data_IF_252224508861
#
_entry.id   IF_252224508861
#
_cell.length_a   1.000
_cell.length_b   1.000
_cell.length_c   1.000
_cell.angle_alpha   90.00
_cell.angle_beta   90.00
_cell.angle_gamma   90.00
#
_symmetry.space_group_name_H-M   'P 1'
#
loop_
_entity.id
_entity.type
_entity.pdbx_description
1 polymer ?
#
# COMPACT_ATOMS: atom_id res chain seq x y z
N UNK A 1 15.26 3.56 20.78
CA UNK A 1 13.58 3.36 19.60
C UNK A 1 14.02 2.05 19.35
N UNK A 2 12.58 1.54 19.54
CA UNK A 2 12.39 0.32 18.43
C UNK A 2 12.46 0.79 16.70
N UNK A 3 13.35 -0.06 16.06
CA UNK A 3 13.29 0.27 14.21
C UNK A 3 11.91 -0.09 13.85
N UNK A 4 11.40 0.48 12.38
CA UNK A 4 10.12 -0.24 11.89
C UNK A 4 11.29 0.01 10.36
N UNK A 5 10.70 -0.58 9.38
CA UNK A 5 11.13 -0.30 8.13
C UNK A 5 10.23 -0.25 7.41
N UNK A 6 9.76 0.82 6.42
CA UNK A 6 8.65 1.18 6.04
C UNK A 6 8.93 0.25 4.59
N UNK A 7 7.95 -0.52 4.01
CA UNK A 7 7.89 -1.35 2.83
C UNK A 7 7.48 -0.09 1.80
N UNK A 8 7.99 0.85 1.45
CA UNK A 8 6.69 1.97 0.37
C UNK A 8 7.74 2.78 -0.39
N UNK A 9 7.82 2.82 -1.58
CA UNK A 9 8.49 3.95 -2.43
C UNK A 9 7.31 5.32 -2.41
N UNK A 10 6.69 5.60 -1.53
CA UNK A 10 5.70 6.43 -1.43
C UNK A 10 6.43 7.84 -0.64
N UNK A 11 6.79 8.50 -1.17
CA UNK A 11 7.55 9.81 -0.22
C UNK A 11 5.77 10.39 0.60
N UNK A 12 4.44 10.66 -0.15
CA UNK A 12 4.13 10.94 1.08
C UNK A 12 3.35 10.30 2.44
N UNK A 13 3.29 8.57 1.76
CA UNK A 13 2.93 7.67 3.37
C UNK A 13 4.31 7.56 3.71
N UNK A 14 5.19 8.06 3.47
CA UNK A 14 6.52 7.61 4.31
C UNK A 14 6.59 8.74 5.04
N UNK A 15 6.10 10.05 5.00
CA UNK A 15 5.98 11.56 5.59
C UNK A 15 5.07 10.88 6.94
N UNK A 16 3.71 10.54 6.20
CA UNK A 16 2.45 10.39 7.17
C UNK A 16 2.75 9.43 8.20
N UNK A 17 3.53 7.95 7.66
CA UNK A 17 3.43 7.03 8.78
C UNK A 17 4.96 7.76 9.84
N UNK A 18 5.96 7.96 9.35
CA UNK A 18 7.17 8.49 10.48
C UNK A 18 6.50 9.78 11.20
N UNK A 19 5.24 10.51 10.62
CA UNK A 19 4.63 11.43 11.67
C UNK A 19 3.86 10.76 12.94
N UNK A 20 3.35 9.54 12.57
CA UNK A 20 2.19 8.98 13.44
C UNK A 20 3.28 7.95 14.59
N UNK A 21 4.23 7.81 13.95
CA UNK A 21 5.27 7.02 15.13
C UNK A 21 6.33 7.64 15.33
N UNK A 22 6.21 8.91 15.11
CA UNK A 22 7.30 9.78 15.61
C UNK A 22 7.10 9.56 17.48
N UNK A 23 8.67 9.80 17.70
CA UNK A 23 8.99 9.10 19.24
C UNK A 23 8.74 8.00 19.62
N UNK A 24 8.05 6.97 18.85
CA UNK A 24 7.54 5.39 19.02
C UNK A 24 8.10 4.48 18.61
N UNK A 25 8.74 5.15 17.04
CA UNK A 25 9.37 4.28 15.91
C UNK A 25 10.68 5.40 15.61
N UNK A 26 11.42 4.28 15.45
CA UNK A 26 12.36 4.99 14.08
C UNK A 26 12.05 4.59 12.98
N UNK A 27 12.05 5.18 12.40
CA UNK A 27 11.10 4.56 10.64
C UNK A 27 12.04 4.81 9.80
N UNK A 28 12.61 3.65 9.06
CA UNK A 28 13.35 3.74 8.19
C UNK A 28 12.83 3.13 6.31
N UNK A 29 12.58 4.53 5.90
CA UNK A 29 12.81 3.41 4.33
C UNK A 29 13.19 2.45 3.76
N UNK A 30 12.55 1.66 3.14
CA UNK A 30 13.46 0.37 2.82
C UNK A 30 14.55 0.60 1.97
N UNK A 31 14.31 1.89 0.92
CA UNK A 31 15.18 2.22 0.01
C UNK A 31 16.70 2.39 0.93
N UNK A 32 16.75 3.16 2.42
CA UNK A 32 17.67 3.47 3.22
C UNK A 32 18.25 2.53 3.84
N UNK A 33 17.03 1.48 4.17
CA UNK A 33 17.49 0.19 4.76
C UNK A 33 18.48 -1.18 3.87
N UNK A 34 18.68 -0.29 3.02
CA UNK A 34 19.72 -1.43 2.35
C UNK A 34 18.69 -2.45 1.15
N UNK A 35 17.57 -2.46 1.12
CA UNK A 35 16.75 -3.57 0.33
C UNK A 35 16.56 -3.10 -1.08
N UNK A 36 16.77 -3.80 -2.31
CA UNK A 36 17.08 -3.57 -3.39
C UNK A 36 16.40 -3.94 -4.44
N UNK A 37 15.71 -5.04 -3.89
CA UNK A 37 14.73 -6.49 -4.37
C UNK A 37 13.34 -5.93 -5.34
N UNK A 38 12.57 -6.54 -5.83
CA UNK A 38 11.51 -6.30 -6.55
C UNK A 38 10.58 -6.73 -5.80
N UNK A 39 9.01 -6.42 -5.18
CA UNK A 39 8.17 -7.00 -3.97
C UNK A 39 6.68 -7.48 -5.39
N UNK A 40 6.88 -8.48 -5.77
CA UNK A 40 5.66 -8.90 -6.22
C UNK A 40 4.17 -8.87 -5.61
N UNK A 41 3.23 -8.08 -5.95
CA UNK A 41 2.02 -7.45 -5.78
C UNK A 41 0.86 -8.62 -6.63
N UNK A 42 1.01 -9.76 -6.22
CA UNK A 42 -0.40 -10.38 -7.07
C UNK A 42 -1.36 -11.07 -6.25
N UNK A 43 -1.35 -10.50 -4.83
CA UNK A 43 -2.13 -11.00 -4.08
C UNK A 43 -3.97 -10.61 -4.40
N UNK A 44 -5.00 -11.36 -3.96
CA UNK A 44 -6.10 -10.93 -4.51
C UNK A 44 -6.75 -9.52 -3.60
N UNK A 45 -6.45 -9.34 -2.46
CA UNK A 45 -6.51 -8.33 -1.67
C UNK A 45 -5.80 -7.32 -1.02
N UNK A 46 -6.33 -6.47 -0.21
CA UNK A 46 -5.43 -4.91 0.01
C UNK A 46 -4.02 -5.67 0.99
N UNK A 47 -5.14 -6.63 2.04
CA UNK A 47 -4.02 -7.44 3.49
C UNK A 47 -3.13 -7.95 2.10
N UNK A 48 -3.19 -8.97 1.36
CA UNK A 48 -2.14 -9.95 1.08
C UNK A 48 -0.95 -9.41 0.15
N UNK A 49 -1.58 -8.33 -0.73
CA UNK A 49 -0.10 -7.08 -1.00
C UNK A 49 0.31 -6.66 -0.05
N UNK A 50 -0.20 -6.35 0.78
CA UNK A 50 0.39 -5.47 2.34
C UNK A 50 1.05 -6.54 2.87
N UNK A 51 0.77 -7.95 3.36
CA UNK A 51 1.84 -8.57 3.85
C UNK A 51 2.41 -9.01 3.20
N UNK A 52 2.64 -9.51 1.57
CA UNK A 52 3.68 -9.61 0.80
C UNK A 52 5.01 -8.88 0.87
N UNK A 53 4.20 -7.31 0.84
CA UNK A 53 5.60 -6.61 1.52
C UNK A 53 5.87 -6.54 2.55
N UNK A 54 5.16 -6.56 3.34
CA UNK A 54 6.13 -6.43 4.82
C UNK A 54 7.15 -7.59 5.04
N UNK A 55 6.59 -8.76 4.64
CA UNK A 55 6.94 -10.34 4.79
C UNK A 55 8.64 -9.72 4.31
N UNK A 56 8.33 -9.62 2.98
CA UNK A 56 9.67 -9.72 1.52
C UNK A 56 10.63 -8.89 2.67
N UNK A 57 10.26 -7.53 2.85
CA UNK A 57 10.92 -6.63 3.46
C UNK A 57 11.58 -7.43 4.83
N UNK A 58 10.76 -7.45 5.85
CA UNK A 58 11.23 -7.95 6.88
C UNK A 58 12.27 -9.31 7.20
N UNK A 59 11.95 -10.11 5.78
CA UNK A 59 12.44 -11.17 5.71
C UNK A 59 14.15 -11.13 5.16
N UNK A 60 14.01 -9.97 4.09
CA UNK A 60 15.23 -9.71 3.66
C UNK A 60 16.33 -8.88 4.42
N UNK A 61 15.83 -8.07 5.61
CA UNK A 61 16.60 -7.29 6.15
C UNK A 61 16.69 -7.60 7.47
N UNK A 62 15.76 -8.70 7.62
CA UNK A 62 16.05 -9.31 9.30
C UNK A 62 15.18 -8.12 10.25
N UNK A 63 14.69 -7.22 10.11
CA UNK A 63 13.71 -6.18 10.53
C UNK A 63 12.30 -6.60 11.01
N UNK A 64 11.83 -5.47 11.72
CA UNK A 64 10.39 -5.56 11.95
C UNK A 64 10.04 -4.77 10.61
N UNK A 65 9.10 -4.89 9.37
CA UNK A 65 8.57 -4.06 8.34
C UNK A 65 6.84 -3.46 8.61
N UNK A 66 6.99 -2.45 8.19
CA UNK A 66 5.22 -2.14 7.60
C UNK A 66 4.91 -1.88 6.63
N UNK A 67 3.94 -2.58 5.50
CA UNK A 67 3.69 -1.91 4.65
C UNK A 67 2.44 -1.85 4.58
N UNK A 68 1.55 -0.91 3.83
CA UNK A 68 0.16 -0.61 3.23
C UNK A 68 -0.08 -1.08 1.92
N UNK A 69 -1.07 -1.34 1.69
CA UNK A 69 -1.54 -1.38 0.30
C UNK A 69 -3.12 -0.78 0.31
N UNK A 70 -3.51 -0.14 -0.58
CA UNK A 70 -4.58 0.52 -0.57
C UNK A 70 -5.17 1.24 -2.12
N UNK A 71 -6.31 1.57 -2.00
CA UNK A 71 -6.97 1.90 -3.61
C UNK A 71 -8.66 2.75 -3.25
N UNK A 72 -9.18 2.96 -4.07
CA UNK A 72 -10.04 3.42 -4.58
C UNK A 72 -11.04 2.51 -5.02
N UNK A 73 -12.26 1.97 -4.48
CA UNK A 73 -13.33 0.50 -4.83
C UNK A 73 -14.53 1.58 -5.13
N UNK A 74 -14.89 1.82 -6.63
CA UNK A 74 -16.13 2.41 -7.34
C UNK A 74 -17.12 1.16 -7.46
N UNK A 75 -18.25 1.88 -6.87
CA UNK A 75 -19.58 0.58 -6.29
C UNK A 75 -20.15 0.78 -8.11
N UNK A 76 -20.03 1.11 -8.67
CA UNK A 76 -20.22 1.13 -10.44
C UNK A 76 -19.86 0.19 -11.15
N UNK A 77 -18.51 0.42 -10.53
CA UNK A 77 -17.40 -0.63 -11.63
C UNK A 77 -16.99 -2.09 -10.72
N UNK A 78 -18.18 -2.34 -9.72
CA UNK A 78 -17.90 -3.64 -8.93
C UNK A 78 -16.36 -3.56 -8.20
N UNK A 79 -15.79 -2.65 -7.56
CA UNK A 79 -15.28 -2.01 -6.65
C UNK A 79 -13.54 -1.97 -7.57
N UNK A 80 -13.69 -1.55 -8.22
CA UNK A 80 -12.24 -1.71 -9.72
C UNK A 80 -12.39 0.10 -9.08
N UNK A 81 -11.10 0.76 -9.28
CA UNK A 81 -9.76 0.31 -9.79
C UNK A 81 -9.12 -0.60 -8.63
N UNK A 82 -10.03 -1.06 -6.88
CA UNK A 82 -9.71 -1.34 -5.97
C UNK A 82 -7.89 -1.61 -5.76
N UNK A 83 -7.53 -3.09 -5.83
CA UNK A 83 -5.53 -3.14 -5.77
C UNK A 83 -5.25 -2.98 -6.75
N UNK A 84 -5.59 -2.27 -8.26
CA UNK A 84 -4.84 -2.17 -9.50
C UNK A 84 -5.11 -0.46 -9.67
N UNK A 85 -5.07 0.12 -8.30
CA UNK A 85 -5.55 1.34 -8.40
C UNK A 85 -3.87 2.11 -8.64
N UNK A 86 -3.41 1.50 -8.31
CA UNK A 86 -1.74 2.56 -8.75
C UNK A 86 -1.12 2.04 -10.29
N UNK A 87 -2.18 1.10 -10.99
CA UNK A 87 -1.80 0.59 -12.62
C UNK A 87 -2.74 0.36 -12.72
N UNK A 88 -4.07 1.12 -13.06
CA UNK A 88 -5.16 0.95 -13.44
C UNK A 88 -4.71 0.98 -15.15
N UNK A 89 -4.23 2.10 -15.29
CA UNK A 89 -4.08 2.18 -16.71
C UNK A 89 -3.66 1.15 -17.42
N UNK A 90 -2.56 -0.12 -16.61
CA UNK A 90 -1.45 -0.64 -17.31
C UNK A 90 -0.08 0.04 -17.29
N UNK A 91 -0.36 1.10 -16.54
CA UNK A 91 1.12 1.78 -16.13
C UNK A 91 1.60 2.28 -14.56
N UNK A 92 1.85 1.77 -14.03
CA UNK A 92 2.39 1.95 -12.48
C UNK A 92 3.12 3.26 -12.36
N UNK A 93 2.38 3.59 -11.10
CA UNK A 93 2.74 4.86 -11.17
C UNK A 93 2.03 6.37 -11.83
N UNK A 94 1.48 6.13 -13.01
CA UNK A 94 1.21 6.48 -13.45
C UNK A 94 -0.46 7.38 -13.14
N UNK A 95 -0.21 8.63 -12.41
CA UNK A 95 -1.70 8.70 -11.85
C UNK A 95 -2.57 9.38 -12.89
N UNK A 96 -1.61 10.35 -13.55
CA UNK A 96 -2.59 10.86 -14.85
C UNK A 96 -3.13 9.81 -15.63
N UNK A 97 -2.88 8.77 -15.97
CA UNK A 97 -3.41 7.83 -16.58
C UNK A 97 -4.04 7.16 -16.25
N UNK A 98 -3.95 6.77 -14.89
CA UNK A 98 -4.78 6.04 -14.13
C UNK A 98 -6.25 6.66 -13.73
N UNK A 99 -6.09 7.84 -13.88
CA UNK A 99 -7.32 9.17 -13.32
C UNK A 99 -8.37 9.30 -15.38
N UNK A 100 -7.75 8.92 -15.78
CA UNK A 100 -7.92 9.39 -16.94
C UNK A 100 -8.91 7.96 -17.65
N UNK A 101 -8.28 6.75 -17.55
CA UNK A 101 -9.45 5.48 -17.69
C UNK A 101 -10.33 5.74 -16.66
N UNK A 102 -9.88 5.63 -15.38
CA UNK A 102 -11.39 5.74 -14.55
C UNK A 102 -12.44 7.06 -15.26
N UNK A 103 -12.11 8.30 -15.00
CA UNK A 103 -12.77 9.02 -16.02
C UNK A 103 -13.80 8.13 -16.89
N UNK A 104 -12.97 7.92 -18.21
CA UNK A 104 -13.64 7.40 -19.20
C UNK A 104 -14.65 6.05 -18.77
N UNK A 105 -14.12 5.28 -18.23
CA UNK A 105 -15.16 4.35 -18.11
C UNK A 105 -16.00 4.49 -17.00
N UNK A 106 -16.24 5.70 -16.39
CA UNK A 106 -17.51 6.46 -15.22
C UNK A 106 -18.10 7.29 -16.36
N UNK A 107 -18.17 7.44 -17.89
CA UNK A 107 -19.07 8.50 -18.55
C UNK A 107 -19.85 7.79 -18.59
N UNK A 108 -20.99 8.59 -18.34
CA UNK A 108 -22.38 8.37 -18.09
C UNK A 108 -23.07 7.08 -17.55
N UNK A 109 -21.81 7.22 -16.54
CA UNK A 109 -22.65 6.47 -15.01
C UNK A 109 -23.46 7.29 -13.83
N UNK A 110 -24.28 7.08 -13.83
CA UNK A 110 -25.09 7.88 -12.61
C UNK A 110 -24.56 7.66 -11.00
N UNK A 111 -24.80 6.40 -10.92
CA UNK A 111 -23.61 5.83 -9.73
C UNK A 111 -22.70 6.34 -9.42
N UNK A 112 -22.12 6.94 -8.83
CA UNK A 112 -20.78 7.56 -8.71
C UNK A 112 -20.43 7.22 -7.46
N UNK A 113 -20.76 6.51 -6.53
CA UNK A 113 -20.55 6.27 -4.93
C UNK A 113 -19.04 5.71 -5.24
N UNK A 114 -17.87 5.80 -4.15
CA UNK A 114 -16.78 5.47 -3.91
C UNK A 114 -16.35 4.89 -2.78
N UNK A 115 -15.67 4.31 -2.61
CA UNK A 115 -14.62 4.48 -0.75
C UNK A 115 -13.30 4.41 -1.35
N UNK A 116 -12.31 4.27 -0.09
CA UNK A 116 -11.00 3.97 -0.28
C UNK A 116 -10.97 3.17 0.75
N UNK A 117 -10.21 2.22 0.40
CA UNK A 117 -9.78 1.36 1.22
C UNK A 117 -8.42 1.36 1.59
N UNK A 118 -8.30 0.89 2.35
CA UNK A 118 -6.32 0.23 3.10
C UNK A 118 -6.62 -0.83 3.93
N UNK A 119 -5.20 -1.40 3.81
CA UNK A 119 -5.01 -2.20 4.79
C UNK A 119 -3.53 -1.62 5.22
N UNK A 120 -3.24 -2.19 6.30
CA UNK A 120 -1.61 -2.31 6.77
C UNK A 120 -1.42 -3.30 8.00
N UNK A 121 -0.30 -3.63 7.86
CA UNK A 121 0.51 -4.50 8.30
C UNK A 121 2.17 -4.74 8.52
N UNK A 122 1.80 -4.96 9.85
CA UNK A 122 3.48 -5.40 10.57
C UNK A 122 3.80 -6.34 10.52
N UNK A 123 4.97 -6.82 9.83
CA UNK A 123 5.49 -8.01 9.93
C UNK A 123 6.73 -7.92 11.16
N UNK A 124 6.70 -8.76 12.01
CA UNK A 124 7.89 -8.80 12.89
C UNK A 124 8.92 -9.38 12.64
N UNK A 125 10.12 -9.42 12.70
CA UNK A 125 11.05 -10.61 12.71
C UNK A 125 10.88 -11.77 13.20
N UNK A 126 9.92 -11.86 14.44
CA UNK A 126 9.94 -13.22 15.10
C UNK A 126 8.98 -13.60 14.59
N UNK A 127 8.04 -13.27 13.31
CA UNK A 127 6.92 -14.38 12.49
C UNK A 127 5.41 -13.08 12.70
N UNK A 128 5.33 -12.20 14.04
CA UNK A 128 4.13 -11.53 14.21
C UNK A 128 3.73 -10.71 13.30
N UNK A 129 2.53 -10.96 12.94
CA UNK A 129 1.40 -10.57 12.25
C UNK A 129 0.66 -9.47 12.91
N UNK A 130 0.64 -8.16 12.43
CA UNK A 130 0.00 -6.87 13.33
C UNK A 130 -0.87 -6.45 12.06
N UNK A 131 -2.12 -6.51 11.85
CA UNK A 131 -3.14 -6.09 11.30
C UNK A 131 -4.11 -4.93 10.90
N UNK A 132 -4.18 -4.21 10.52
CA UNK A 132 -5.14 -3.20 10.92
C UNK A 132 -5.93 -2.89 8.84
N UNK A 133 -6.94 -2.53 9.29
CA UNK A 133 -7.80 -2.11 8.16
C UNK A 133 -9.08 -0.62 7.89
N UNK A 134 -9.17 -0.24 7.10
CA UNK A 134 -9.87 0.81 7.33
C UNK A 134 -10.71 1.42 5.73
N UNK A 135 -11.75 1.91 5.80
CA UNK A 135 -12.24 2.82 4.92
C UNK A 135 -13.03 3.98 4.92
N UNK A 136 -13.29 4.97 4.08
CA UNK A 136 -13.63 6.44 4.13
C UNK A 136 -14.26 6.11 2.89
#
# INVERSE_FOLDING_TARGET
MKKIIVASGNKGKLREISEILKGKYEVIPMSEAGFTGDIVEDGSTFYENALKKAKTVSEALGEDALADDSGLCVNALGGKPGIYSARYSGEHGNDALNRKKLLEEMRGVEDRTAKFAAAIVVYKKDGTIIRGDGET
#
